data_IF_166507183039
#
_entry.id   IF_166507183039
#
_cell.length_a   1.000
_cell.length_b   1.000
_cell.length_c   1.000
_cell.angle_alpha   90.00
_cell.angle_beta   90.00
_cell.angle_gamma   90.00
#
_symmetry.space_group_name_H-M   'P 1'
#
loop_
_entity.id
_entity.type
_entity.pdbx_description
1 polymer ?
#
# COMPACT_ATOMS: atom_id res chain seq x y z
N UNK A 1 4.17 2.38 26.11
CA UNK A 1 3.51 0.57 26.46
C UNK A 1 2.77 0.58 25.34
N UNK A 2 2.78 -0.79 24.78
CA UNK A 2 2.37 -1.49 24.14
C UNK A 2 1.41 -2.44 24.78
N UNK A 3 0.09 -2.62 23.66
CA UNK A 3 -1.21 -3.42 24.34
C UNK A 3 -1.47 -4.80 23.72
N UNK A 4 -1.75 -5.77 23.86
CA UNK A 4 -2.07 -6.96 23.43
C UNK A 4 -3.64 -6.43 22.26
N UNK A 5 -3.69 -6.54 21.32
CA UNK A 5 -4.81 -6.54 20.69
C UNK A 5 -5.86 -7.83 20.88
N UNK A 6 -5.00 -8.71 20.10
CA UNK A 6 -5.60 -10.33 19.47
C UNK A 6 -4.40 -10.84 19.81
N UNK A 7 -4.80 -11.85 20.22
CA UNK A 7 -4.62 -13.45 20.12
C UNK A 7 -5.22 -14.81 19.53
N UNK A 8 -4.80 -15.60 18.98
CA UNK A 8 -5.54 -16.13 18.32
C UNK A 8 -4.35 -17.71 18.39
N UNK A 9 -4.89 -18.96 18.42
CA UNK A 9 -4.06 -20.59 18.39
C UNK A 9 -4.96 -20.78 16.86
N UNK A 10 -3.55 -21.41 16.54
CA UNK A 10 -3.27 -22.06 15.35
C UNK A 10 -2.84 -23.32 15.42
N UNK A 11 -3.23 -24.65 16.05
CA UNK A 11 -2.12 -25.70 16.12
C UNK A 11 -2.03 -25.36 17.80
N UNK A 12 -0.65 -25.58 17.38
CA UNK A 12 0.48 -25.12 18.04
C UNK A 12 1.16 -23.81 18.27
N UNK A 13 0.98 -23.16 17.53
CA UNK A 13 1.21 -22.03 17.41
C UNK A 13 0.06 -20.71 18.24
N UNK A 14 0.80 -19.79 18.06
CA UNK A 14 0.01 -18.92 19.11
C UNK A 14 0.56 -17.20 18.30
N UNK A 15 -0.83 -16.84 17.50
CA UNK A 15 -0.57 -15.79 16.81
C UNK A 15 -0.50 -14.29 17.77
N UNK A 16 -0.29 -13.33 18.24
CA UNK A 16 -0.54 -12.03 18.61
C UNK A 16 -0.15 -11.16 17.91
N UNK A 17 -1.31 -9.78 17.94
CA UNK A 17 -1.24 -8.71 17.60
C UNK A 17 -0.84 -7.83 18.73
N UNK A 18 0.27 -7.29 18.63
CA UNK A 18 0.69 -5.57 19.58
C UNK A 18 0.54 -4.60 18.85
N UNK A 19 -0.54 -3.92 19.61
CA UNK A 19 -0.05 -1.97 19.35
C UNK A 19 0.75 -1.44 19.72
N UNK A 20 1.39 -0.56 19.23
CA UNK A 20 1.47 0.88 19.84
C UNK A 20 1.23 1.60 19.00
N UNK A 21 1.94 2.69 19.41
CA UNK A 21 1.21 4.05 19.43
C UNK A 21 1.50 4.37 17.76
N UNK A 22 1.95 4.23 17.13
CA UNK A 22 2.53 4.23 15.54
C UNK A 22 2.51 2.58 14.82
N UNK A 23 2.46 1.83 15.46
CA UNK A 23 3.02 0.35 14.92
C UNK A 23 2.00 -1.12 15.14
N UNK A 24 1.91 -1.21 14.30
CA UNK A 24 1.37 -3.01 15.11
C UNK A 24 2.44 -3.96 14.56
N UNK A 25 2.79 -4.68 15.91
CA UNK A 25 3.40 -5.59 15.38
C UNK A 25 2.95 -7.30 15.50
N UNK A 26 2.96 -8.10 14.58
CA UNK A 26 2.23 -9.49 14.28
C UNK A 26 3.17 -10.41 14.91
N UNK A 27 3.36 -11.27 15.79
CA UNK A 27 4.34 -12.38 16.88
C UNK A 27 3.61 -13.55 16.38
N UNK A 28 4.48 -14.80 16.09
CA UNK A 28 4.06 -16.15 16.23
C UNK A 28 4.98 -16.57 17.12
N UNK A 29 3.98 -16.98 18.52
CA UNK A 29 4.67 -18.09 19.37
C UNK A 29 4.72 -19.61 19.32
N UNK A 30 5.54 -19.99 18.84
CA UNK A 30 5.62 -21.72 18.61
C UNK A 30 6.33 -22.10 19.76
N UNK A 31 5.58 -23.26 20.09
CA UNK A 31 5.88 -23.92 21.78
C UNK A 31 6.54 -25.23 20.98
N UNK A 32 7.38 -25.74 22.05
CA UNK A 32 8.39 -25.25 22.82
C UNK A 32 9.90 -24.38 22.74
N UNK A 33 9.70 -23.42 22.25
CA UNK A 33 10.87 -22.38 22.02
C UNK A 33 11.88 -22.50 22.82
N UNK A 34 13.04 -23.71 22.72
CA UNK A 34 13.90 -23.95 23.15
C UNK A 34 14.91 -23.06 23.82
N UNK A 35 14.60 -21.75 23.32
CA UNK A 35 15.01 -20.22 23.60
C UNK A 35 14.32 -19.73 23.62
N UNK A 36 14.46 -18.28 24.43
CA UNK A 36 14.21 -16.86 24.15
C UNK A 36 14.71 -16.06 23.17
N UNK A 37 14.08 -16.26 21.75
CA UNK A 37 14.75 -15.27 21.00
C UNK A 37 14.04 -15.30 19.74
N UNK A 38 14.50 -14.48 18.41
CA UNK A 38 13.52 -14.53 17.18
C UNK A 38 13.55 -15.35 15.95
N UNK A 39 13.14 -16.16 15.53
CA UNK A 39 13.59 -16.47 13.99
C UNK A 39 12.95 -15.56 12.88
N UNK A 40 14.00 -14.87 12.21
CA UNK A 40 13.57 -14.27 11.45
C UNK A 40 13.94 -14.85 10.13
N UNK A 41 13.38 -15.58 8.98
CA UNK A 41 13.50 -16.01 7.66
C UNK A 41 14.07 -15.23 7.01
N UNK A 42 15.41 -15.77 6.18
CA UNK A 42 16.54 -15.38 5.32
C UNK A 42 15.68 -15.10 4.13
N UNK A 43 14.72 -14.79 3.99
CA UNK A 43 13.83 -14.40 2.22
C UNK A 43 13.66 -12.63 2.02
N UNK A 44 13.59 -12.38 0.89
CA UNK A 44 13.12 -11.17 0.37
C UNK A 44 12.33 -10.14 1.21
N UNK A 45 11.55 -10.49 2.68
CA UNK A 45 10.76 -9.20 3.22
C UNK A 45 11.86 -9.36 4.38
N UNK A 46 13.37 -10.05 4.48
CA UNK A 46 14.01 -9.69 6.03
C UNK A 46 14.64 -8.36 6.53
N UNK A 47 14.84 -7.65 5.78
CA UNK A 47 14.97 -6.26 5.96
C UNK A 47 13.77 -5.55 6.77
N UNK A 48 12.50 -5.78 5.78
CA UNK A 48 11.73 -5.34 6.76
C UNK A 48 11.04 -5.76 8.21
N UNK A 49 11.68 -7.37 7.92
CA UNK A 49 11.15 -8.05 9.59
C UNK A 49 12.64 -7.62 10.37
N UNK A 50 13.51 -7.80 10.19
CA UNK A 50 14.62 -6.93 11.26
C UNK A 50 14.16 -5.24 11.54
N UNK A 51 13.84 -4.19 10.69
CA UNK A 51 13.31 -3.29 10.53
C UNK A 51 11.92 -3.33 12.44
N UNK A 52 11.01 -4.02 11.71
CA UNK A 52 10.12 -4.16 12.53
C UNK A 52 10.04 -5.20 13.95
N UNK A 53 11.94 -5.83 14.54
CA UNK A 53 12.08 -6.29 15.49
C UNK A 53 12.55 -4.94 15.95
N UNK A 54 13.50 -4.37 15.42
CA UNK A 54 13.83 -2.92 16.14
C UNK A 54 13.25 -2.05 16.44
N UNK A 55 12.06 -1.92 15.72
CA UNK A 55 10.96 -1.15 16.51
C UNK A 55 10.37 -1.63 17.27
N UNK A 56 9.66 -3.08 17.21
CA UNK A 56 9.48 -3.68 18.82
C UNK A 56 10.51 -3.81 19.63
N UNK A 57 11.40 -3.48 19.69
CA UNK A 57 12.09 -3.40 21.05
C UNK A 57 12.72 -2.34 21.30
N UNK A 58 13.04 -1.21 21.08
CA UNK A 58 13.40 0.07 20.88
C UNK A 58 12.91 1.08 21.27
N UNK A 59 12.59 2.36 22.57
CA UNK A 59 12.06 3.49 22.82
C UNK A 59 11.36 4.11 21.63
N UNK A 60 10.18 4.69 21.57
CA UNK A 60 9.76 5.32 20.70
C UNK A 60 9.99 6.22 20.41
N UNK A 61 11.05 6.85 21.17
CA UNK A 61 12.26 8.38 21.11
C UNK A 61 13.18 8.33 20.45
N UNK A 62 13.86 7.17 20.52
CA UNK A 62 15.78 6.35 19.73
C UNK A 62 15.52 6.79 18.56
N UNK A 63 16.43 7.10 17.96
CA UNK A 63 17.16 7.26 16.83
C UNK A 63 16.89 6.26 15.72
N UNK A 64 17.67 5.12 16.46
CA UNK A 64 17.00 3.61 15.52
C UNK A 64 15.46 3.51 15.95
N UNK A 65 14.78 3.63 16.49
CA UNK A 65 13.31 3.63 16.45
C UNK A 65 12.14 4.53 15.30
N UNK A 66 13.24 6.08 15.01
CA UNK A 66 13.19 6.35 14.18
C UNK A 66 13.28 6.14 12.88
N UNK A 67 14.45 5.83 12.50
CA UNK A 67 15.24 5.03 11.39
C UNK A 67 14.49 3.54 10.87
N UNK A 68 13.98 2.57 11.77
CA UNK A 68 13.08 1.63 11.79
C UNK A 68 11.90 2.52 11.14
N UNK A 69 11.48 2.82 12.00
CA UNK A 69 9.88 3.27 11.37
C UNK A 69 9.89 3.80 10.23
N UNK A 70 10.72 4.50 10.05
CA UNK A 70 10.89 5.41 8.54
C UNK A 70 11.37 4.01 7.07
N UNK A 71 12.09 3.69 7.37
CA UNK A 71 11.61 1.89 6.88
C UNK A 71 10.39 0.98 6.70
N UNK A 72 9.43 1.23 7.49
CA UNK A 72 8.69 0.90 7.58
C UNK A 72 7.13 1.85 7.27
N UNK A 73 7.48 2.98 7.39
CA UNK A 73 6.23 3.69 6.83
C UNK A 73 6.08 4.57 5.43
N UNK A 74 5.34 4.57 4.54
CA UNK A 74 5.29 5.43 3.02
C UNK A 74 5.96 6.61 2.97
N UNK A 75 6.41 6.64 2.04
CA UNK A 75 7.17 8.21 1.69
C UNK A 75 5.77 8.76 1.93
N UNK A 76 6.05 9.95 1.85
CA UNK A 76 4.74 11.35 2.02
C UNK A 76 3.82 10.95 0.34
N UNK A 77 5.13 10.98 -0.73
CA UNK A 77 4.15 10.70 -2.13
C UNK A 77 3.52 9.52 -1.89
N UNK A 78 4.21 8.16 -1.68
CA UNK A 78 3.09 6.76 -1.69
C UNK A 78 1.73 7.23 -1.03
N UNK A 79 1.88 7.86 0.58
CA UNK A 79 1.05 7.97 1.30
C UNK A 79 -0.53 9.19 0.32
N UNK A 80 -0.09 9.77 0.03
CA UNK A 80 -0.89 10.56 -0.63
C UNK A 80 -1.24 9.80 -1.53
N UNK A 81 -0.90 9.09 -2.57
CA UNK A 81 -1.19 8.14 -3.64
C UNK A 81 -2.38 7.21 -3.16
N UNK A 82 -2.06 6.15 -1.87
CA UNK A 82 -2.74 5.70 -1.16
C UNK A 82 -3.85 6.11 -0.95
N UNK A 83 -3.82 7.56 -0.34
CA UNK A 83 -4.82 7.86 0.18
C UNK A 83 -5.66 8.31 -1.13
N UNK A 84 -5.33 8.48 -2.16
CA UNK A 84 -6.01 9.27 -3.45
C UNK A 84 -6.88 8.06 -4.28
N UNK A 85 -5.99 6.52 -3.96
CA UNK A 85 -6.71 5.27 -4.46
C UNK A 85 -8.28 4.74 -3.17
N UNK A 86 -7.80 5.29 -2.65
CA UNK A 86 -8.70 4.65 -0.91
C UNK A 86 -10.27 6.26 -1.58
N UNK A 87 -9.71 7.38 -1.62
CA UNK A 87 -11.46 7.94 -2.21
C UNK A 87 -11.40 7.71 -3.30
N UNK A 88 -10.99 7.54 -4.12
CA UNK A 88 -11.54 6.95 -5.60
C UNK A 88 -11.95 5.52 -5.15
N UNK A 89 -11.83 4.50 -4.11
CA UNK A 89 -12.51 3.54 -4.37
C UNK A 89 -14.07 3.63 -3.81
N UNK A 90 -14.24 4.93 -2.65
CA UNK A 90 -14.95 5.19 -2.12
C UNK A 90 -16.01 6.00 -2.59
N UNK A 91 -15.73 6.43 -4.12
CA UNK A 91 -16.46 7.04 -4.93
C UNK A 91 -17.06 5.99 -6.37
N UNK A 92 -16.39 4.64 -5.90
CA UNK A 92 -17.21 3.54 -6.89
C UNK A 92 -17.36 2.83 -6.43
N UNK A 93 -18.16 3.24 -4.57
CA UNK A 93 -18.81 2.05 -4.08
C UNK A 93 -19.97 2.05 -3.91
N UNK A 94 -21.06 1.16 -4.17
CA UNK A 94 -22.22 1.31 -4.93
C UNK A 94 -22.79 1.40 -3.62
N UNK A 95 -22.57 1.15 -2.38
CA UNK A 95 -22.98 0.82 -1.11
C UNK A 95 -23.24 2.93 -0.41
N UNK A 96 -22.28 3.46 -1.74
CA UNK A 96 -22.16 4.87 -1.09
C UNK A 96 -23.28 5.28 -2.29
N UNK A 97 -23.67 5.23 -3.26
CA UNK A 97 -24.89 5.86 -3.87
C UNK A 97 -24.55 5.48 -5.37
N UNK A 98 -25.32 6.15 -5.84
CA UNK A 98 -24.60 5.82 -7.59
C UNK A 98 -22.97 6.12 -7.97
N UNK A 99 -22.29 5.04 -8.26
CA UNK A 99 -20.97 4.84 -8.37
C UNK A 99 -20.14 6.22 -9.56
N UNK A 100 -19.75 6.78 -8.78
CA UNK A 100 -19.19 7.86 -9.98
C UNK A 100 -18.51 7.51 -10.86
N UNK A 101 -18.66 8.19 -12.63
CA UNK A 101 -18.17 8.00 -13.74
C UNK A 101 -16.33 8.59 -13.59
N UNK A 102 -16.18 8.06 -14.88
CA UNK A 102 -14.21 8.21 -14.45
C UNK A 102 -14.47 9.81 -14.58
N UNK A 103 -15.07 10.02 -15.80
CA UNK A 103 -14.73 11.92 -15.37
C UNK A 103 -15.42 12.54 -14.55
N UNK A 104 -16.15 12.21 -13.58
CA UNK A 104 -16.78 12.73 -12.04
C UNK A 104 -15.71 12.66 -11.50
N UNK A 105 -14.67 11.72 -11.48
CA UNK A 105 -13.55 10.92 -10.76
C UNK A 105 -12.57 12.25 -10.73
N UNK A 106 -12.29 12.32 -12.14
CA UNK A 106 -11.19 12.83 -12.89
C UNK A 106 -11.57 14.60 -11.99
N UNK A 107 -12.46 14.94 -12.45
CA UNK A 107 -13.08 16.24 -11.90
C UNK A 107 -12.88 16.63 -10.20
N UNK A 108 -13.21 15.47 -9.18
CA UNK A 108 -13.71 15.33 -7.70
C UNK A 108 -12.39 15.39 -7.33
N UNK A 109 -11.13 14.25 -8.04
CA UNK A 109 -9.85 13.67 -7.35
C UNK A 109 -8.49 13.85 -7.65
N UNK A 110 -8.40 14.09 -9.36
CA UNK A 110 -7.02 13.99 -9.71
C UNK A 110 -7.00 15.49 -10.69
N UNK A 111 -7.93 15.83 -11.43
CA UNK A 111 -8.18 16.95 -11.55
C UNK A 111 -8.78 18.34 -11.34
N UNK A 112 -8.82 18.72 -10.01
CA UNK A 112 -9.71 19.67 -9.75
C UNK A 112 -9.82 21.06 -10.11
N UNK A 113 -11.10 21.46 -10.52
CA UNK A 113 -11.19 22.64 -11.36
C UNK A 113 -11.23 22.79 -12.95
N UNK A 114 -11.35 21.34 -13.33
CA UNK A 114 -10.82 21.28 -14.77
C UNK A 114 -12.35 21.03 -15.38
N UNK A 115 -12.97 21.59 -16.27
CA UNK A 115 -14.05 20.96 -16.99
C UNK A 115 -13.56 20.49 -18.34
N UNK A 116 -14.07 20.09 -18.44
CA UNK A 116 -13.88 19.57 -20.02
C UNK A 116 -15.50 19.56 -20.62
N UNK A 117 -15.45 20.74 -20.87
CA UNK A 117 -17.08 21.20 -21.50
C UNK A 117 -17.26 19.87 -22.64
N UNK A 118 -16.59 19.99 -23.58
CA UNK A 118 -16.89 19.14 -24.97
C UNK A 118 -16.42 17.66 -24.77
N UNK A 119 -17.63 16.78 -24.85
CA UNK A 119 -17.26 14.98 -24.62
C UNK A 119 -15.82 14.77 -25.81
N UNK A 120 -15.71 15.36 -26.71
CA UNK A 120 -14.34 15.20 -27.41
C UNK A 120 -13.44 15.43 -26.80
N UNK A 121 -13.29 16.56 -26.18
CA UNK A 121 -12.05 16.90 -25.30
C UNK A 121 -12.03 15.85 -23.97
N UNK A 122 -12.62 15.34 -23.10
CA UNK A 122 -12.66 14.32 -22.72
C UNK A 122 -12.31 12.79 -22.94
N UNK A 123 -13.11 12.66 -24.11
CA UNK A 123 -12.22 11.48 -24.89
C UNK A 123 -11.07 11.38 -25.43
N UNK A 124 -10.79 12.73 -25.88
CA UNK A 124 -9.18 12.31 -26.29
C UNK A 124 -8.24 12.93 -25.24
N UNK A 125 -8.44 13.65 -24.24
CA UNK A 125 -7.94 13.52 -23.12
C UNK A 125 -6.61 12.87 -22.27
N UNK A 126 -5.97 13.31 -22.59
CA UNK A 126 -4.45 12.64 -21.24
C UNK A 126 -5.14 12.17 -19.99
N UNK A 127 -6.16 13.17 -19.85
CA UNK A 127 -6.21 13.20 -18.00
C UNK A 127 -7.36 11.78 -18.17
N UNK A 128 -8.51 11.66 -18.84
CA UNK A 128 -8.93 9.98 -19.15
C UNK A 128 -8.37 9.01 -18.59
N UNK A 129 -6.89 8.57 -19.71
CA UNK A 129 -6.35 8.08 -19.62
C UNK A 129 -5.37 7.59 -18.20
N UNK A 130 -5.20 8.58 -17.66
CA UNK A 130 -4.37 8.71 -16.40
C UNK A 130 -5.78 8.10 -15.22
N UNK A 131 -6.73 8.96 -15.16
CA UNK A 131 -7.48 8.63 -14.30
C UNK A 131 -7.91 7.12 -14.36
N UNK A 132 -8.20 6.66 -15.37
CA UNK A 132 -8.63 5.18 -15.95
C UNK A 132 -7.40 4.50 -14.82
N UNK A 133 -5.97 4.19 -15.79
CA UNK A 133 -4.91 4.10 -14.85
C UNK A 133 -4.84 4.08 -13.44
N UNK A 134 -5.30 5.53 -12.41
CA UNK A 134 -5.70 5.26 -11.20
C UNK A 134 -6.70 4.34 -10.63
N UNK A 135 -8.18 4.48 -11.29
CA UNK A 135 -8.93 3.44 -11.06
C UNK A 135 -8.94 1.97 -11.24
N UNK A 136 -7.99 1.67 -12.27
CA UNK A 136 -7.82 0.11 -12.50
C UNK A 136 -6.52 -0.24 -11.16
N UNK A 137 -5.76 0.48 -10.83
CA UNK A 137 -4.64 0.67 -9.65
C UNK A 137 -5.05 0.56 -8.38
N UNK A 138 -6.76 1.24 -8.06
CA UNK A 138 -7.29 1.59 -6.77
C UNK A 138 -8.03 -0.53 -6.86
N UNK A 139 -8.06 -0.98 -7.89
CA UNK A 139 -9.33 -2.22 -7.99
C UNK A 139 -7.80 -2.84 -8.01
N UNK A 140 -6.83 -2.48 -8.38
CA UNK A 140 -5.48 -4.00 -7.87
C UNK A 140 -5.08 -3.84 -6.67
N UNK A 141 -4.81 -2.59 -6.21
CA UNK A 141 -4.90 -2.61 -4.65
C UNK A 141 -5.53 -3.45 -3.44
N UNK A 142 -7.07 -3.50 -3.87
CA UNK A 142 -7.69 -4.33 -3.05
C UNK A 142 -7.81 -5.78 -3.14
N UNK A 143 -7.40 -5.92 -4.23
CA UNK A 143 -7.53 -7.40 -4.95
C UNK A 143 -6.24 -8.17 -4.19
N UNK A 144 -4.79 -7.43 -4.81
CA UNK A 144 -3.44 -8.07 -4.50
C UNK A 144 -2.65 -7.32 -4.01
N UNK A 145 -2.86 -6.13 -4.65
CA UNK A 145 -1.48 -4.80 -4.74
C UNK A 145 -1.40 -4.44 -2.93
N UNK A 146 -2.33 -4.33 -2.57
CA UNK A 146 -2.07 -4.50 -0.67
C UNK A 146 -0.95 -5.48 -0.05
N UNK A 147 -1.18 -6.73 -0.71
CA UNK A 147 0.54 -7.46 -0.35
C UNK A 147 1.80 -6.78 -0.12
N UNK A 148 1.86 -5.99 -1.47
CA UNK A 148 2.92 -5.65 -1.68
C UNK A 148 2.96 -4.10 -0.54
N UNK A 149 2.41 -3.83 0.54
CA UNK A 149 2.46 -3.14 1.27
C UNK A 149 3.08 -3.67 2.60
N UNK A 150 3.13 -4.87 2.59
CA UNK A 150 3.31 -5.63 3.78
C UNK A 150 4.22 -6.41 3.70
N UNK A 151 5.12 -6.42 2.22
CA UNK A 151 6.52 -7.19 2.07
C UNK A 151 7.28 -5.97 2.29
N UNK A 152 6.26 -4.50 2.42
CA UNK A 152 8.16 -3.58 1.81
C UNK A 152 8.63 -3.50 0.69
N UNK A 153 7.91 -4.57 -0.20
CA UNK A 153 8.47 -3.99 -1.94
C UNK A 153 7.58 -3.13 -2.52
N UNK A 154 6.26 -2.36 -2.14
CA UNK A 154 5.60 -1.66 -2.57
C UNK A 154 6.38 -0.65 -3.23
N UNK A 155 7.08 -1.09 -4.74
CA UNK A 155 7.74 -0.17 -5.84
C UNK A 155 6.25 0.31 -6.60
N UNK A 156 5.61 1.66 -6.03
CA UNK A 156 4.62 2.05 -6.89
C UNK A 156 5.44 2.15 -8.24
N UNK A 157 4.86 1.25 -9.14
CA UNK A 157 5.30 1.41 -10.49
C UNK A 157 5.55 2.55 -11.08
N UNK A 158 7.17 3.11 -11.20
CA UNK A 158 7.34 3.94 -12.52
C UNK A 158 7.99 2.57 -13.14
N UNK A 159 7.33 2.46 -13.45
CA UNK A 159 7.36 0.82 -14.39
C UNK A 159 6.23 1.31 -16.26
N UNK A 160 6.99 2.76 -16.41
CA UNK A 160 6.49 3.04 -17.52
C UNK A 160 7.36 1.73 -18.15
N UNK A 161 6.75 0.61 -18.64
CA UNK A 161 7.77 -0.10 -19.66
C UNK A 161 7.41 0.80 -21.37
N UNK A 162 8.35 0.87 -21.75
CA UNK A 162 8.71 1.14 -22.79
C UNK A 162 7.73 0.16 -24.09
N UNK A 163 7.09 0.66 -24.61
CA UNK A 163 6.54 0.81 -25.53
C UNK A 163 7.78 0.84 -26.78
N UNK A 164 8.83 -0.25 -26.97
CA UNK A 164 9.47 -0.04 -27.45
C UNK A 164 8.94 -0.24 -29.14
N UNK A 165 8.43 0.72 -29.83
CA UNK A 165 7.65 0.37 -31.26
C UNK A 165 8.50 -0.07 -31.90
N UNK A 166 8.62 -1.47 -32.25
CA UNK A 166 9.68 -1.65 -33.63
C UNK A 166 8.40 -1.58 -34.64
N UNK A 167 8.49 -0.50 -34.71
CA UNK A 167 7.19 -0.40 -36.42
C UNK A 167 8.34 0.14 -37.21
N UNK A 168 9.64 -1.18 -37.91
CA UNK A 168 9.86 -1.03 -38.97
C UNK A 168 9.47 -1.76 -39.98
N UNK A 169 8.27 -0.56 -40.67
CA UNK A 169 7.73 0.00 -42.02
C UNK A 169 8.91 0.11 -42.70
N UNK A 170 9.62 -0.01 -43.49
CA UNK A 170 9.14 0.28 -45.27
C UNK A 170 10.23 -0.76 -46.17
N UNK A 171 9.90 -1.22 -47.26
CA UNK A 171 10.06 -1.36 -48.93
C UNK A 171 11.69 -1.65 -48.86
#
# INVERSE_FOLDING_TARGET
MRSLLVEAEAGADRHLVLAGKHTRHRLVVTPPAARDGYIVPADHSMSVRLAALSALHEHPRSRQAIAARAALTPSPYLRHRLVLLLAILDRLDPASGEPATVRQIARDLTFPGRDYDRAIEWKSSSDRRQTQRLVAEARRMTTTGYRDLLSGSTRLASRTERCDGSDEGRD
#
